data_IF_361508369940
#
_entry.id   IF_361508369940
#
_cell.length_a   1.000
_cell.length_b   1.000
_cell.length_c   1.000
_cell.angle_alpha   90.00
_cell.angle_beta   90.00
_cell.angle_gamma   90.00
#
_symmetry.space_group_name_H-M   'P 1'
#
loop_
_entity.id
_entity.type
_entity.pdbx_description
1 polymer ?
#
# COMPACT_ATOMS: atom_id res chain seq x y z
N UNK A 1 11.06 9.10 11.43
CA UNK A 1 11.00 7.16 11.80
C UNK A 1 10.21 6.44 10.93
N UNK A 2 10.66 5.28 10.03
CA UNK A 2 9.16 4.32 9.06
C UNK A 2 8.61 3.77 10.04
N UNK A 3 7.45 3.37 9.63
CA UNK A 3 6.15 2.79 10.43
C UNK A 3 5.72 1.68 9.28
N UNK A 4 5.01 0.83 9.65
CA UNK A 4 4.46 -0.18 8.66
C UNK A 4 3.37 -0.68 9.39
N UNK A 5 2.18 -0.69 8.86
CA UNK A 5 1.08 -1.10 8.36
C UNK A 5 1.30 -2.67 8.64
N UNK A 6 2.37 -3.10 6.89
CA UNK A 6 2.47 -4.54 7.31
C UNK A 6 4.03 -5.02 7.00
N UNK A 7 4.11 -6.10 7.33
CA UNK A 7 6.16 -6.59 7.01
C UNK A 7 5.95 -7.88 6.50
N UNK A 8 6.65 -7.86 5.86
CA UNK A 8 6.90 -9.63 5.55
C UNK A 8 8.43 -9.72 5.61
N UNK A 9 9.12 -10.37 6.48
CA UNK A 9 9.99 -11.09 6.76
C UNK A 9 10.77 -12.34 6.38
N UNK A 10 11.66 -12.83 5.71
CA UNK A 10 12.87 -13.61 5.67
C UNK A 10 14.12 -13.79 6.57
N UNK A 11 14.29 -14.78 7.64
CA UNK A 11 15.39 -15.54 8.02
C UNK A 11 15.22 -17.17 8.43
N UNK A 12 16.02 -17.21 8.81
CA UNK A 12 16.37 -18.98 9.10
C UNK A 12 15.25 -19.31 10.03
N UNK A 13 14.99 -20.94 10.51
CA UNK A 13 13.83 -21.40 11.02
C UNK A 13 14.24 -21.78 12.46
N UNK A 14 15.21 -21.73 12.60
CA UNK A 14 16.04 -22.22 13.96
C UNK A 14 15.64 -21.44 14.85
N UNK A 15 15.58 -19.64 14.75
CA UNK A 15 15.31 -19.23 15.67
C UNK A 15 13.28 -18.86 15.89
N UNK A 16 13.08 -20.06 15.69
CA UNK A 16 11.36 -19.94 16.12
C UNK A 16 11.38 -21.61 16.83
N UNK A 17 10.14 -21.98 17.55
CA UNK A 17 9.59 -23.34 18.01
C UNK A 17 8.22 -22.64 17.07
N UNK A 18 7.65 -23.78 17.12
CA UNK A 18 6.26 -24.18 16.54
C UNK A 18 5.42 -25.60 17.14
N UNK A 19 4.04 -25.24 17.37
CA UNK A 19 2.92 -26.72 17.54
C UNK A 19 2.91 -26.54 15.66
N UNK A 20 3.62 -28.14 15.60
CA UNK A 20 3.25 -28.55 13.76
C UNK A 20 1.92 -28.67 14.24
N UNK A 21 0.70 -29.15 15.09
CA UNK A 21 -0.74 -29.34 14.79
C UNK A 21 -1.00 -28.02 14.01
N UNK A 22 -0.85 -26.52 14.10
CA UNK A 22 -1.06 -25.89 13.90
C UNK A 22 -0.91 -25.72 12.05
N UNK A 23 -0.43 -26.36 11.69
CA UNK A 23 0.33 -26.09 10.09
C UNK A 23 0.03 -26.93 9.60
N UNK A 24 -0.20 -26.80 7.98
CA UNK A 24 -0.83 -27.70 7.37
C UNK A 24 1.12 -27.74 6.41
N UNK A 25 1.02 -29.14 6.27
CA UNK A 25 2.16 -29.79 5.52
C UNK A 25 2.33 -30.13 3.99
N UNK A 26 3.16 -29.81 3.41
CA UNK A 26 3.49 -29.97 1.94
C UNK A 26 4.41 -30.37 1.84
N UNK A 27 4.70 -31.68 1.16
CA UNK A 27 5.55 -32.43 1.54
C UNK A 27 6.30 -32.63 0.00
N UNK A 28 8.37 -32.22 0.25
CA UNK A 28 9.03 -32.01 -0.55
C UNK A 28 8.81 -32.35 -2.27
N UNK A 29 8.31 -33.51 -2.42
CA UNK A 29 8.27 -34.04 -3.62
C UNK A 29 7.01 -33.42 -4.42
N UNK A 30 5.74 -32.82 -3.82
CA UNK A 30 4.56 -31.94 -4.26
C UNK A 30 5.04 -30.99 -4.48
N UNK A 31 6.75 -30.27 -3.74
CA UNK A 31 6.77 -28.88 -3.59
C UNK A 31 7.84 -28.54 -5.01
N UNK A 32 7.79 -27.26 -5.50
CA UNK A 32 8.78 -27.02 -7.04
C UNK A 32 10.11 -26.43 -6.26
N UNK A 33 10.30 -26.21 -5.19
CA UNK A 33 11.74 -26.38 -4.86
C UNK A 33 12.15 -27.65 -4.12
N UNK A 34 11.48 -28.73 -4.23
CA UNK A 34 11.84 -29.45 -3.15
C UNK A 34 12.13 -30.00 -1.65
N UNK A 35 11.68 -28.83 -1.46
CA UNK A 35 11.65 -28.96 0.15
C UNK A 35 10.27 -28.78 0.90
N UNK A 36 10.60 -29.49 1.83
CA UNK A 36 9.14 -29.61 2.82
C UNK A 36 8.45 -28.27 3.03
N UNK A 37 7.56 -27.65 3.42
CA UNK A 37 6.64 -26.27 3.80
C UNK A 37 5.83 -26.61 4.78
N UNK A 38 5.86 -25.88 5.58
CA UNK A 38 5.05 -25.85 6.71
C UNK A 38 4.10 -24.64 6.83
N UNK A 39 2.73 -24.31 6.30
CA UNK A 39 2.29 -22.99 6.41
C UNK A 39 0.69 -23.05 7.52
N UNK A 40 1.19 -22.42 8.21
CA UNK A 40 -0.34 -21.63 8.99
C UNK A 40 -1.01 -21.93 8.59
N UNK A 41 -1.75 -23.17 8.98
CA UNK A 41 -3.02 -23.18 8.84
C UNK A 41 -4.77 -22.22 8.78
N UNK A 42 -5.60 -22.43 7.63
CA UNK A 42 -6.58 -21.87 7.65
C UNK A 42 -7.38 -21.89 9.25
N UNK A 43 -7.45 -22.98 9.85
CA UNK A 43 -8.00 -23.28 11.28
C UNK A 43 -7.55 -22.37 12.35
N UNK A 44 -5.69 -22.47 12.49
CA UNK A 44 -5.18 -21.95 13.58
C UNK A 44 -5.19 -20.71 13.52
N UNK A 45 -4.91 -19.83 11.80
CA UNK A 45 -5.50 -18.68 11.63
C UNK A 45 -7.54 -18.00 12.36
N UNK A 46 -7.89 -18.73 12.13
CA UNK A 46 -9.16 -18.55 12.48
C UNK A 46 -9.48 -18.49 13.84
N UNK A 47 -8.50 -19.02 14.88
CA UNK A 47 -8.62 -20.18 16.12
C UNK A 47 -7.87 -18.34 16.87
N UNK A 48 -7.04 -18.11 15.93
CA UNK A 48 -6.20 -16.98 16.81
C UNK A 48 -6.80 -15.48 16.27
N UNK A 49 -7.69 -15.53 15.81
CA UNK A 49 -8.60 -14.21 14.96
C UNK A 49 -9.73 -14.13 16.10
N UNK A 50 -10.23 -15.32 16.79
CA UNK A 50 -11.39 -15.56 17.74
C UNK A 50 -10.58 -15.27 19.39
N UNK A 51 -9.51 -15.19 19.32
CA UNK A 51 -8.47 -15.28 20.25
C UNK A 51 -8.38 -13.92 20.60
N UNK A 52 -8.30 -13.22 19.88
CA UNK A 52 -8.00 -11.49 19.88
C UNK A 52 -8.83 -10.68 19.14
N UNK A 53 -10.25 -11.51 18.84
CA UNK A 53 -11.68 -10.88 18.51
C UNK A 53 -11.38 -10.27 17.24
N UNK A 54 -10.09 -9.94 16.60
CA UNK A 54 -10.05 -8.74 15.73
C UNK A 54 -9.38 -10.14 14.07
N UNK A 55 -10.12 -9.25 12.93
CA UNK A 55 -9.59 -10.03 11.61
C UNK A 55 -8.60 -9.94 11.77
N UNK A 56 -7.61 -11.76 11.46
CA UNK A 56 -6.10 -11.67 11.31
C UNK A 56 -5.94 -12.02 10.29
N UNK A 57 -6.23 -11.46 9.14
CA UNK A 57 -6.19 -11.88 7.59
C UNK A 57 -4.55 -12.07 6.96
N UNK A 58 -3.88 -11.40 7.31
CA UNK A 58 -2.83 -11.43 6.74
C UNK A 58 -1.57 -11.94 7.71
N UNK A 59 -2.04 -12.63 8.42
CA UNK A 59 -0.91 -13.29 9.51
C UNK A 59 -0.50 -14.36 8.42
N UNK A 60 1.17 -14.74 8.13
CA UNK A 60 1.46 -15.80 7.86
C UNK A 60 2.58 -16.38 8.53
N UNK A 61 3.37 -18.00 8.64
CA UNK A 61 4.11 -18.26 9.22
C UNK A 61 4.00 -19.45 8.16
N UNK A 62 5.70 -19.61 7.36
CA UNK A 62 5.93 -20.64 6.25
C UNK A 62 7.29 -21.10 6.90
N UNK A 63 7.30 -21.85 6.75
CA UNK A 63 8.83 -22.76 7.23
C UNK A 63 9.01 -23.37 5.52
N UNK A 64 9.66 -23.25 5.13
CA UNK A 64 10.35 -23.58 3.38
C UNK A 64 11.80 -24.30 3.80
N UNK A 65 11.75 -25.56 3.62
CA UNK A 65 13.38 -26.32 4.62
C UNK A 65 13.73 -25.42 5.99
N UNK A 66 15.00 -24.61 5.70
CA UNK A 66 15.90 -24.62 6.44
C UNK A 66 15.16 -22.46 6.59
N UNK A 67 14.60 -22.14 6.05
CA UNK A 67 13.53 -21.08 6.08
C UNK A 67 12.77 -20.70 6.44
N UNK A 68 12.26 -19.77 7.46
CA UNK A 68 11.36 -18.98 7.59
C UNK A 68 10.42 -17.39 7.03
N UNK A 69 9.33 -17.72 6.50
CA UNK A 69 9.08 -16.44 6.08
C UNK A 69 7.51 -16.45 7.57
N UNK A 70 7.72 -14.98 8.06
CA UNK A 70 6.79 -14.02 8.80
C UNK A 70 6.10 -13.47 7.95
N UNK A 71 4.62 -13.50 7.80
CA UNK A 71 3.83 -11.97 7.23
C UNK A 71 2.99 -11.65 8.74
N UNK A 72 2.70 -10.38 8.93
CA UNK A 72 2.25 -9.84 9.99
C UNK A 72 1.77 -8.26 9.51
N UNK A 73 0.62 -8.36 9.88
CA UNK A 73 -0.02 -6.57 10.13
C UNK A 73 -0.15 -6.39 11.71
N UNK A 74 0.49 -4.79 11.21
CA UNK A 74 0.02 -4.27 12.97
C UNK A 74 -0.52 -4.31 13.77
N UNK A 75 -1.78 -4.71 13.11
CA UNK A 75 -3.08 -5.44 14.11
C UNK A 75 -2.74 -6.18 15.35
N UNK A 76 -1.87 -6.90 14.82
CA UNK A 76 -0.91 -8.13 15.55
C UNK A 76 -0.41 -7.10 16.98
N UNK A 77 -0.47 -5.91 17.36
CA UNK A 77 0.14 -4.77 18.16
C UNK A 77 -1.38 -5.20 19.16
N UNK A 78 -2.59 -4.96 18.69
CA UNK A 78 -3.94 -4.74 19.59
C UNK A 78 -4.24 -4.01 19.98
N UNK A 79 -4.19 -3.31 21.10
CA UNK A 79 -4.75 -2.14 21.53
C UNK A 79 -3.47 -0.68 21.23
N UNK A 80 -2.04 -1.18 20.71
CA UNK A 80 -1.07 -0.11 20.08
C UNK A 80 -1.32 -0.70 18.73
N UNK A 81 -2.61 -1.09 17.89
CA UNK A 81 -2.97 -1.24 16.29
C UNK A 81 -2.27 0.58 15.87
N UNK A 82 -2.40 1.79 16.72
CA UNK A 82 -2.19 2.91 15.89
C UNK A 82 -0.72 3.28 15.83
N UNK A 83 0.26 2.42 16.60
CA UNK A 83 1.74 3.06 16.86
C UNK A 83 2.31 2.18 16.04
N UNK A 84 1.87 1.12 14.73
CA UNK A 84 2.38 0.89 13.61
C UNK A 84 3.52 -0.19 14.08
N UNK A 85 3.93 -1.07 13.19
CA UNK A 85 5.25 -1.78 13.39
C UNK A 85 6.02 -0.53 12.96
N UNK A 86 7.38 -0.37 14.14
CA UNK A 86 8.39 0.80 14.28
C UNK A 86 9.22 -0.13 14.74
N UNK A 87 10.36 0.41 15.13
CA UNK A 87 11.52 0.16 15.83
C UNK A 87 11.34 0.16 17.34
N UNK A 88 10.36 1.29 17.67
CA UNK A 88 9.74 0.59 19.02
C UNK A 88 8.97 -0.36 19.42
N UNK A 89 8.15 -0.59 18.25
CA UNK A 89 7.02 -2.32 18.76
C UNK A 89 7.39 -3.32 17.72
N UNK A 90 8.69 -3.36 17.44
CA UNK A 90 8.94 -4.76 16.90
C UNK A 90 8.97 -5.87 17.61
N UNK A 91 9.43 -5.36 18.73
CA UNK A 91 9.71 -6.32 19.67
C UNK A 91 8.26 -6.96 20.52
N UNK A 92 7.28 -6.21 20.52
CA UNK A 92 5.85 -6.20 20.93
C UNK A 92 5.52 -6.83 19.86
N UNK A 93 5.19 -6.75 18.50
CA UNK A 93 5.36 -7.60 17.31
C UNK A 93 5.65 -9.03 17.46
N UNK A 94 6.78 -9.19 17.95
CA UNK A 94 7.17 -10.87 17.86
C UNK A 94 6.64 -11.30 19.13
N UNK A 95 6.63 -10.39 20.57
CA UNK A 95 6.22 -11.22 21.56
C UNK A 95 4.64 -11.68 21.62
N UNK A 96 3.90 -10.26 20.59
CA UNK A 96 2.27 -10.64 20.18
C UNK A 96 2.09 -12.16 19.31
N UNK A 97 3.31 -12.56 18.65
CA UNK A 97 3.27 -13.77 17.94
C UNK A 97 3.11 -14.90 18.68
N UNK A 98 4.43 -14.90 20.83
CA UNK A 98 3.92 -16.14 21.24
C UNK A 98 2.94 -16.06 21.89
N UNK A 99 2.09 -14.93 22.39
CA UNK A 99 1.03 -14.48 23.20
C UNK A 99 0.03 -14.77 22.83
N UNK A 100 -0.47 -15.12 21.01
CA UNK A 100 -1.50 -15.68 20.53
C UNK A 100 -1.54 -17.17 20.03
N UNK A 101 0.09 -17.69 20.30
CA UNK A 101 -0.47 -19.10 19.86
C UNK A 101 0.14 -18.78 18.91
N UNK A 102 0.76 -18.69 18.15
CA UNK A 102 0.90 -18.19 16.79
C UNK A 102 2.47 -19.09 16.64
N UNK A 103 3.56 -18.57 17.47
CA UNK A 103 4.64 -19.69 17.73
C UNK A 103 4.55 -19.97 19.65
N UNK A 104 5.55 -21.33 19.66
CA UNK A 104 6.03 -21.88 20.86
C UNK A 104 6.88 -20.58 21.14
N UNK A 105 8.09 -19.88 20.89
CA UNK A 105 9.03 -19.12 21.33
C UNK A 105 9.53 -18.93 19.99
N UNK A 106 10.35 -17.63 19.76
CA UNK A 106 10.88 -16.68 19.13
C UNK A 106 12.47 -16.18 19.89
N UNK A 107 13.79 -16.21 18.92
CA UNK A 107 14.84 -15.18 19.38
C UNK A 107 14.38 -14.19 18.40
N UNK A 108 13.68 -13.38 18.96
CA UNK A 108 13.83 -11.87 18.40
C UNK A 108 15.36 -11.00 18.36
N UNK A 109 15.96 -11.36 19.04
CA UNK A 109 17.67 -10.51 19.06
C UNK A 109 18.43 -10.88 17.72
N UNK A 110 18.07 -12.39 17.17
CA UNK A 110 18.60 -12.91 16.61
C UNK A 110 18.12 -12.95 14.89
N UNK A 111 16.57 -12.77 14.99
CA UNK A 111 15.81 -12.19 14.11
C UNK A 111 15.90 -10.95 13.42
N UNK A 112 15.85 -9.94 14.38
CA UNK A 112 16.41 -8.40 14.14
C UNK A 112 17.63 -8.29 13.19
N UNK A 113 18.33 -9.21 13.80
CA UNK A 113 20.26 -9.08 13.70
C UNK A 113 20.01 -9.67 11.52
N UNK A 114 19.70 -10.61 11.28
CA UNK A 114 19.60 -11.68 10.37
C UNK A 114 18.57 -11.28 9.38
N UNK A 115 17.41 -10.73 9.95
CA UNK A 115 16.10 -11.32 9.00
C UNK A 115 16.30 -9.88 7.73
N UNK A 116 15.56 -10.51 6.65
CA UNK A 116 15.50 -9.57 5.09
C UNK A 116 14.13 -9.15 5.48
N UNK A 117 13.22 -7.97 5.26
CA UNK A 117 12.30 -7.41 4.75
C UNK A 117 11.97 -7.93 3.03
N UNK A 118 11.13 -8.70 2.84
CA UNK A 118 11.07 -9.04 1.63
C UNK A 118 9.42 -8.46 1.16
N UNK A 119 8.83 -7.84 2.20
CA UNK A 119 7.85 -6.59 1.60
C UNK A 119 7.40 -6.13 2.64
N UNK A 120 7.25 -4.91 2.35
CA UNK A 120 6.06 -4.39 3.53
C UNK A 120 5.45 -2.88 3.07
N UNK A 121 4.28 -2.60 4.10
CA UNK A 121 3.75 -1.27 3.58
C UNK A 121 3.58 -0.08 4.54
N UNK A 122 4.77 0.73 4.44
CA UNK A 122 4.79 1.98 4.68
C UNK A 122 3.84 3.11 4.78
N UNK A 123 3.73 3.46 6.26
CA UNK A 123 2.19 4.06 6.77
C UNK A 123 2.33 5.25 6.76
N UNK A 124 2.39 6.36 6.86
CA UNK A 124 1.98 7.83 7.71
C UNK A 124 0.30 8.13 7.88
N UNK A 125 0.15 8.54 9.02
CA UNK A 125 -1.34 8.74 9.23
C UNK A 125 -0.98 10.68 9.66
N UNK A 126 -1.50 11.68 8.70
CA UNK A 126 -2.22 13.18 9.14
C UNK A 126 -3.52 13.50 9.11
N UNK A 127 -3.54 14.80 9.55
CA UNK A 127 -4.47 15.09 9.82
C UNK A 127 -4.76 16.49 8.26
N UNK A 128 -5.79 16.53 7.54
CA UNK A 128 -5.54 17.79 6.63
C UNK A 128 -6.74 18.59 7.36
N UNK A 129 -6.79 20.01 7.07
CA UNK A 129 -7.28 21.57 7.58
C UNK A 129 -8.76 21.16 6.71
N UNK A 130 -8.66 20.26 5.58
CA UNK A 130 -10.00 20.06 4.76
C UNK A 130 -10.59 19.30 4.45
N UNK A 131 -11.66 18.34 4.86
CA UNK A 131 -11.79 16.67 4.22
C UNK A 131 -11.83 17.12 2.55
N UNK A 132 -11.01 15.90 2.10
CA UNK A 132 -11.25 16.12 0.62
C UNK A 132 -12.40 15.16 0.41
N UNK A 133 -13.07 16.55 -0.89
CA UNK A 133 -14.51 15.89 -1.58
C UNK A 133 -14.13 14.43 -2.91
N UNK A 134 -14.92 13.84 -3.50
CA UNK A 134 -15.26 13.04 -4.52
C UNK A 134 -13.75 14.02 -5.79
N UNK A 135 -14.45 15.24 -6.02
CA UNK A 135 -13.67 15.99 -6.75
C UNK A 135 -12.09 16.57 -6.79
N UNK A 136 -12.23 16.47 -5.05
CA UNK A 136 -10.20 16.61 -4.56
C UNK A 136 -10.08 15.55 -5.93
N UNK A 137 -10.02 14.13 -5.16
CA UNK A 137 -9.31 12.85 -5.28
C UNK A 137 -9.66 12.90 -7.08
N UNK A 138 -10.61 13.24 -7.86
CA UNK A 138 -10.49 12.93 -9.20
C UNK A 138 -9.81 14.40 -9.54
N UNK A 139 -9.60 14.87 -9.11
CA UNK A 139 -8.11 16.40 -9.53
C UNK A 139 -6.75 15.95 -9.62
N UNK A 140 -6.63 15.06 -8.22
CA UNK A 140 -5.19 14.56 -7.96
C UNK A 140 -4.92 13.30 -9.06
N UNK A 141 -6.00 12.45 -9.36
CA UNK A 141 -6.51 11.60 -10.49
C UNK A 141 -5.74 12.08 -11.81
N UNK A 142 -6.47 13.41 -12.17
CA UNK A 142 -6.62 14.06 -13.18
C UNK A 142 -5.18 14.80 -13.32
N UNK A 143 -4.60 15.94 -12.42
CA UNK A 143 -4.05 16.68 -12.66
C UNK A 143 -2.45 16.15 -12.82
N UNK A 144 -2.02 15.29 -11.95
CA UNK A 144 -0.67 15.32 -11.56
C UNK A 144 0.10 14.07 -11.91
N UNK A 145 -1.06 12.98 -12.29
CA UNK A 145 0.25 11.41 -12.44
C UNK A 145 0.97 11.49 -13.11
N UNK A 146 2.07 10.81 -13.43
CA UNK A 146 3.08 10.40 -14.58
C UNK A 146 2.48 9.07 -15.45
N UNK A 147 1.22 9.38 -16.29
CA UNK A 147 0.71 8.43 -17.15
C UNK A 147 1.50 6.96 -17.53
N UNK A 148 2.85 7.72 -17.92
CA UNK A 148 3.68 6.76 -18.29
C UNK A 148 4.23 5.69 -17.32
N UNK A 149 4.12 6.02 -15.70
CA UNK A 149 4.71 4.87 -15.34
C UNK A 149 3.57 4.49 -14.08
N UNK A 150 2.91 5.41 -13.57
CA UNK A 150 1.68 4.78 -12.59
C UNK A 150 0.28 5.13 -13.45
N UNK A 151 -0.81 4.14 -13.06
CA UNK A 151 -2.12 4.06 -13.12
C UNK A 151 -2.89 4.12 -12.04
N UNK A 152 -3.75 5.01 -12.01
CA UNK A 152 -4.39 5.80 -11.16
C UNK A 152 -5.40 4.82 -11.03
N UNK A 153 -6.16 4.71 -9.69
CA UNK A 153 -7.71 4.48 -9.05
C UNK A 153 -8.18 4.80 -8.35
N UNK A 154 -9.28 4.92 -8.30
CA UNK A 154 -10.28 6.17 -7.33
C UNK A 154 -11.12 5.03 -6.62
N UNK A 155 -11.42 5.51 -5.54
CA UNK A 155 -12.38 5.16 -4.54
C UNK A 155 -13.51 6.45 -4.15
N UNK A 156 -14.67 5.70 -4.55
CA UNK A 156 -15.68 6.81 -4.36
C UNK A 156 -15.37 7.53 -2.60
N UNK A 157 -15.52 8.85 -2.78
CA UNK A 157 -15.02 9.59 -1.62
C UNK A 157 -14.42 9.09 -0.12
N UNK A 158 -13.16 7.84 -1.00
CA UNK A 158 -12.50 7.51 0.23
C UNK A 158 -11.22 6.94 -0.17
N UNK A 159 -11.01 8.24 -1.14
CA UNK A 159 -9.32 8.61 -2.12
C UNK A 159 -9.34 7.82 -2.99
N UNK A 160 -7.81 7.48 -3.11
CA UNK A 160 -7.17 7.05 -4.42
C UNK A 160 -6.03 6.11 -4.14
N UNK A 161 -5.49 5.51 -5.64
CA UNK A 161 -4.54 4.43 -5.05
C UNK A 161 -3.26 4.63 -6.87
N UNK A 162 -2.40 4.33 -6.91
CA UNK A 162 -1.29 4.73 -7.89
C UNK A 162 -0.70 3.23 -7.48
N UNK A 163 -0.62 2.77 -8.83
CA UNK A 163 0.08 1.26 -9.24
C UNK A 163 1.55 1.57 -9.96
N UNK A 164 2.58 1.15 -9.73
CA UNK A 164 3.52 1.45 -10.79
C UNK A 164 2.79 0.62 -12.44
N UNK A 165 3.47 1.29 -13.59
CA UNK A 165 3.21 0.34 -14.46
C UNK A 165 4.29 -0.82 -14.95
N UNK A 166 5.34 -0.97 -14.15
CA UNK A 166 6.47 -1.97 -14.41
C UNK A 166 5.74 -3.46 -13.25
N UNK A 167 6.31 -4.55 -14.26
CA UNK A 167 5.53 -5.64 -13.74
C UNK A 167 6.96 -6.09 -12.94
N UNK A 168 8.06 -5.65 -12.77
CA UNK A 168 9.00 -6.26 -11.93
C UNK A 168 9.87 -5.66 -10.91
N UNK A 169 8.75 -4.24 -11.01
CA UNK A 169 9.05 -3.63 -9.46
C UNK A 169 7.98 -2.89 -9.35
N UNK A 170 6.55 -3.91 -8.78
CA UNK A 170 5.95 -3.11 -8.33
C UNK A 170 5.43 -2.64 -6.94
N UNK A 171 5.73 -0.95 -7.27
CA UNK A 171 5.03 -0.06 -6.00
C UNK A 171 4.03 0.26 -6.00
N UNK A 172 3.41 0.98 -5.01
CA UNK A 172 2.01 1.01 -4.95
C UNK A 172 1.86 2.01 -3.63
N UNK A 173 1.17 3.38 -4.20
CA UNK A 173 0.93 4.57 -3.25
C UNK A 173 -0.68 4.57 -2.84
N UNK A 174 -0.92 4.62 -2.24
CA UNK A 174 -2.42 4.94 -1.69
C UNK A 174 -2.59 6.35 -0.67
N UNK A 175 -3.97 6.79 -0.93
CA UNK A 175 -4.22 7.88 -0.11
C UNK A 175 -5.39 8.11 0.05
N UNK A 176 -6.06 7.59 1.55
CA UNK A 176 -7.52 7.63 1.98
C UNK A 176 -8.06 8.31 3.12
N UNK A 177 -9.02 8.46 3.21
CA UNK A 177 -9.82 9.22 4.49
C UNK A 177 -9.96 7.94 5.79
N UNK A 178 -9.08 7.77 6.55
CA UNK A 178 -8.81 7.06 7.20
C UNK A 178 -9.99 6.87 8.18
N UNK A 179 -10.51 8.37 8.44
CA UNK A 179 -11.65 7.96 9.69
C UNK A 179 -13.13 7.41 9.42
N UNK A 180 -13.44 7.97 7.74
CA UNK A 180 -14.75 6.79 7.04
C UNK A 180 -13.76 5.50 6.87
N UNK A 181 -13.22 4.99 6.52
CA UNK A 181 -12.48 3.68 6.44
C UNK A 181 -12.94 2.79 8.01
N UNK A 182 -12.58 3.85 8.67
CA UNK A 182 -12.67 2.99 9.89
C UNK A 182 -14.61 2.74 10.46
N UNK A 183 -15.14 3.59 9.96
CA UNK A 183 -16.58 3.10 10.38
C UNK A 183 -17.14 2.43 9.56
N UNK A 184 -15.97 2.25 8.98
CA UNK A 184 -16.99 0.44 7.42
C UNK A 184 -17.27 -0.48 8.59
N UNK A 185 -18.20 -1.75 8.07
CA UNK A 185 -18.47 -2.70 9.08
C UNK A 185 -17.47 -3.82 9.27
N UNK A 186 -16.36 -3.66 8.21
CA UNK A 186 -15.14 -5.03 8.53
C UNK A 186 -14.57 -4.09 9.68
N UNK A 187 -14.67 -2.88 10.36
CA UNK A 187 -13.69 -2.46 10.67
C UNK A 187 -14.42 -2.49 12.70
N UNK A 188 -15.40 -3.06 12.78
CA UNK A 188 -16.61 -2.80 13.73
C UNK A 188 -16.11 -3.88 15.21
N UNK A 189 -15.59 -4.89 14.94
CA UNK A 189 -15.10 -5.19 15.85
C UNK A 189 -13.38 -4.60 16.58
N UNK A 190 -13.07 -4.04 15.25
CA UNK A 190 -11.40 -3.81 15.76
C UNK A 190 -11.61 -2.07 16.55
N UNK A 191 -13.23 -1.51 16.25
CA UNK A 191 -13.41 -0.80 16.71
C UNK A 191 -14.09 -0.75 18.33
N UNK A 192 -14.67 -1.79 18.31
CA UNK A 192 -15.35 -2.54 19.51
C UNK A 192 -14.40 -3.39 20.84
N UNK A 193 -13.25 -3.43 20.43
CA UNK A 193 -12.46 -4.25 21.34
C UNK A 193 -10.93 -2.62 21.58
N UNK A 194 -10.81 -1.65 20.71
CA UNK A 194 -10.11 -1.11 20.89
C UNK A 194 -10.64 0.51 21.12
N UNK A 195 -11.80 0.77 20.90
CA UNK A 195 -12.80 1.59 21.04
C UNK A 195 -12.81 2.38 19.66
N UNK A 196 -13.86 3.59 19.76
CA UNK A 196 -13.77 4.23 18.77
C UNK A 196 -12.66 5.22 18.36
N UNK A 197 -11.74 4.35 17.49
CA UNK A 197 -10.37 4.83 16.90
C UNK A 197 -10.74 6.62 17.10
N UNK A 198 -9.28 7.30 17.83
CA UNK A 198 -10.28 8.53 18.24
C UNK A 198 -8.94 9.43 16.69
N UNK A 199 -9.58 8.92 15.72
CA UNK A 199 -9.41 9.51 14.45
C UNK A 199 -10.51 10.38 14.14
N UNK A 200 -9.33 12.13 14.52
CA UNK A 200 -10.36 13.14 14.02
C UNK A 200 -10.70 13.04 12.75
N UNK A 201 -11.92 13.96 12.74
CA UNK A 201 -12.57 14.09 11.17
C UNK A 201 -11.50 15.08 10.36
N UNK A 202 -10.98 14.02 9.13
CA UNK A 202 -9.92 14.86 8.01
C UNK A 202 -8.77 13.66 8.55
N UNK A 203 -8.78 13.15 8.96
CA UNK A 203 -7.78 11.83 9.70
C UNK A 203 -7.37 11.09 8.62
N UNK A 204 -6.19 11.62 7.24
CA UNK A 204 -6.04 10.75 6.39
C UNK A 204 -5.32 9.71 6.65
N UNK A 205 -5.12 9.00 5.98
CA UNK A 205 -3.48 7.71 5.67
C UNK A 205 -2.63 7.94 4.39
N UNK A 206 -1.71 7.84 4.42
CA UNK A 206 -0.94 6.97 3.76
C UNK A 206 -0.09 6.27 3.32
N UNK A 207 -0.06 5.10 2.18
CA UNK A 207 0.60 4.11 2.28
C UNK A 207 1.28 3.74 0.90
N UNK A 208 2.36 3.42 1.12
CA UNK A 208 3.55 2.86 0.27
C UNK A 208 3.60 0.95 0.49
N UNK A 209 3.27 0.46 -0.97
CA UNK A 209 3.96 -1.28 -0.81
C UNK A 209 4.55 -0.97 -1.52
N UNK A 210 5.66 -1.86 -0.66
CA UNK A 210 6.89 -2.45 -1.70
C UNK A 210 6.68 -3.54 -1.75
N UNK A 211 6.60 -4.41 -2.60
CA UNK A 211 6.21 -5.92 -2.93
C UNK A 211 7.32 -6.84 -3.07
N UNK A 212 8.78 -5.92 -2.75
CA UNK A 212 10.13 -7.26 -3.18
C UNK A 212 11.11 -6.31 -2.45
N UNK A 213 12.14 -7.71 -1.88
CA UNK A 213 13.37 -6.94 -1.34
C UNK A 213 13.97 -6.02 -2.38
N UNK A 214 13.97 -6.09 -3.65
CA UNK A 214 14.48 -5.40 -4.67
C UNK A 214 13.98 -3.43 -4.56
N UNK A 215 12.82 -3.81 -4.67
CA UNK A 215 12.12 -2.38 -4.21
C UNK A 215 12.21 -2.15 -2.55
N UNK A 216 12.55 -2.70 -1.83
CA UNK A 216 12.81 -2.14 -0.70
C UNK A 216 14.38 -1.84 -0.61
N UNK A 217 15.30 -2.21 -0.94
CA UNK A 217 16.89 -1.71 -1.38
C UNK A 217 16.58 -0.75 -2.11
N UNK A 218 15.78 -0.28 -3.36
CA UNK A 218 16.13 0.83 -4.10
C UNK A 218 16.19 2.12 -3.77
N UNK A 219 14.87 1.63 -2.45
CA UNK A 219 14.87 2.84 -1.38
C UNK A 219 15.92 3.03 -0.26
N UNK A 220 16.20 2.09 0.57
CA UNK A 220 16.50 1.90 1.58
C UNK A 220 18.11 1.61 1.62
N UNK A 221 18.48 1.63 0.20
CA UNK A 221 19.40 1.04 -0.05
C UNK A 221 20.16 -0.47 0.31
N UNK A 222 19.60 -0.95 1.66
CA UNK A 222 19.36 -2.39 2.10
C UNK A 222 17.95 -2.93 2.75
N UNK A 223 17.97 -3.66 2.99
CA UNK A 223 16.51 -4.65 3.37
C UNK A 223 17.08 -5.39 4.47
N UNK A 224 17.57 -5.44 5.57
CA UNK A 224 17.68 -5.83 6.67
C UNK A 224 16.66 -5.14 7.60
N UNK A 225 15.99 -5.46 8.24
CA UNK A 225 14.77 -5.65 9.16
C UNK A 225 15.16 -4.21 9.95
N UNK A 226 16.72 -4.45 10.99
CA UNK A 226 17.21 -3.28 11.49
C UNK A 226 17.78 -1.72 10.88
N UNK A 227 18.44 -2.17 9.44
CA UNK A 227 18.52 -1.17 8.95
C UNK A 227 16.97 -0.63 7.97
N UNK A 228 16.70 -0.46 8.18
CA UNK A 228 15.49 -0.16 7.40
C UNK A 228 14.21 0.09 8.41
N UNK A 229 14.00 -0.30 9.44
CA UNK A 229 13.56 -0.06 10.77
C UNK A 229 13.95 1.47 11.43
N UNK A 230 15.66 1.28 11.29
CA UNK A 230 15.75 2.19 11.82
C UNK A 230 16.77 3.53 11.21
N UNK A 231 15.90 3.52 10.11
CA UNK A 231 16.18 4.44 8.32
C UNK A 231 15.18 5.83 8.90
N UNK A 232 15.81 7.10 8.87
CA UNK A 232 15.29 8.18 8.69
C UNK A 232 15.24 8.65 7.07
N UNK A 233 15.08 8.06 6.29
CA UNK A 233 14.31 8.02 4.75
C UNK A 233 13.22 7.79 5.05
N UNK A 234 12.23 9.04 4.15
CA UNK A 234 10.99 8.86 3.90
C UNK A 234 10.81 8.32 1.88
N UNK A 235 10.48 6.74 2.10
CA UNK A 235 9.68 6.76 0.67
C UNK A 235 8.57 7.45 0.30
N UNK A 236 7.36 7.38 1.46
CA UNK A 236 6.23 8.16 0.78
C UNK A 236 6.15 9.15 0.57
N UNK A 237 7.25 10.58 0.87
CA UNK A 237 7.73 11.71 0.31
C UNK A 237 7.86 11.58 -1.03
N UNK A 238 9.36 10.69 -1.33
CA UNK A 238 9.79 10.19 -2.53
C UNK A 238 8.46 9.59 -3.63
N UNK A 239 8.58 8.40 -3.07
CA UNK A 239 6.95 8.14 -4.17
C UNK A 239 5.87 9.09 -4.66
N UNK A 240 5.60 10.29 -3.68
CA UNK A 240 4.67 11.14 -3.88
C UNK A 240 5.35 11.82 -4.60
N UNK A 241 6.51 12.70 -4.73
CA UNK A 241 7.69 13.19 -5.81
C UNK A 241 7.85 12.99 -6.91
N UNK A 242 7.91 11.39 -7.08
CA UNK A 242 7.60 10.98 -8.34
C UNK A 242 6.66 10.25 -9.44
N UNK A 243 5.65 9.82 -8.21
CA UNK A 243 4.24 9.87 -8.75
C UNK A 243 3.52 11.10 -9.38
N UNK A 244 3.70 12.27 -8.94
CA UNK A 244 3.24 13.49 -9.39
C UNK A 244 3.82 14.43 -10.22
N UNK A 245 3.89 15.07 -10.75
CA UNK A 245 3.85 15.66 -12.20
C UNK A 245 4.57 17.35 -11.49
N UNK A 246 5.35 17.85 -11.26
CA UNK A 246 5.47 19.51 -10.37
C UNK A 246 4.43 20.43 -11.01
N UNK A 247 3.54 21.06 -10.93
CA UNK A 247 2.89 21.73 -11.03
C UNK A 247 3.06 23.37 -12.01
N UNK A 248 4.43 23.58 -11.78
CA UNK A 248 4.95 24.24 -12.39
C UNK A 248 5.80 23.92 -13.78
N UNK A 249 5.84 22.39 -13.77
CA UNK A 249 6.46 22.08 -15.43
C UNK A 249 5.50 21.79 -16.56
N UNK A 250 4.23 22.07 -16.05
CA UNK A 250 2.77 22.57 -16.49
C UNK A 250 3.02 23.56 -17.83
N UNK A 251 2.74 23.46 -18.98
CA UNK A 251 3.25 25.14 -19.87
C UNK A 251 2.03 25.20 -20.10
N UNK A 252 1.95 26.78 -20.15
CA UNK A 252 0.66 27.69 -20.61
C UNK A 252 0.10 26.93 -21.24
N UNK A 253 -1.66 27.14 -21.06
CA UNK A 253 -2.39 26.42 -21.71
C UNK A 253 -2.38 26.97 -23.03
N UNK A 254 -2.69 26.38 -24.44
CA UNK A 254 -2.75 26.78 -25.71
C UNK A 254 -3.92 26.10 -26.03
N UNK A 255 -5.30 26.20 -26.18
CA UNK A 255 -6.29 26.09 -26.64
C UNK A 255 -7.10 24.86 -27.15
N UNK A 256 -7.91 24.01 -26.47
CA UNK A 256 -8.35 22.68 -26.57
C UNK A 256 -9.12 22.85 -28.01
N UNK A 257 -8.92 21.40 -28.62
CA UNK A 257 -10.02 21.55 -29.74
C UNK A 257 -11.29 20.62 -29.24
N UNK A 258 -11.98 19.52 -30.17
CA UNK A 258 -13.10 19.77 -29.82
C UNK A 258 -12.83 17.68 -29.74
N UNK A 259 -11.97 17.28 -30.39
CA UNK A 259 -11.34 15.80 -30.07
C UNK A 259 -10.82 15.72 -28.76
N UNK A 260 -10.34 17.06 -28.22
CA UNK A 260 -9.90 16.72 -26.51
C UNK A 260 -11.13 16.47 -25.58
N UNK A 261 -12.12 17.44 -25.90
CA UNK A 261 -13.30 16.69 -25.16
C UNK A 261 -13.77 15.70 -25.77
N UNK A 262 -13.88 14.79 -26.59
CA UNK A 262 -14.46 13.60 -26.78
C UNK A 262 -13.12 12.64 -25.92
N UNK A 263 -12.08 12.42 -26.32
CA UNK A 263 -11.06 11.83 -25.23
C UNK A 263 -11.59 12.21 -23.61
N UNK A 264 -11.48 13.16 -23.07
CA UNK A 264 -11.82 13.86 -22.04
C UNK A 264 -13.19 13.06 -21.33
N UNK A 265 -14.34 13.19 -22.46
CA UNK A 265 -15.51 12.25 -22.17
C UNK A 265 -15.06 10.16 -21.61
N UNK A 266 -14.61 10.00 -22.87
CA UNK A 266 -13.96 8.72 -22.85
C UNK A 266 -13.41 8.55 -21.07
N UNK A 267 -12.35 9.05 -20.95
CA UNK A 267 -11.57 8.77 -20.14
C UNK A 267 -12.38 9.11 -18.39
N UNK A 268 -12.94 9.84 -18.39
CA UNK A 268 -14.32 10.49 -17.22
C UNK A 268 -15.09 8.76 -17.32
N UNK A 269 -15.81 8.89 -18.47
CA UNK A 269 -16.69 7.72 -18.72
C UNK A 269 -15.86 5.63 -18.02
N UNK A 270 -15.12 5.61 -18.06
CA UNK A 270 -13.87 5.22 -17.76
C UNK A 270 -12.93 4.78 -16.71
N UNK A 271 -13.36 5.97 -15.64
CA UNK A 271 -12.86 6.19 -14.46
C UNK A 271 -11.24 6.62 -14.38
N UNK A 272 -10.86 6.80 -15.32
CA UNK A 272 -9.40 7.30 -15.79
C UNK A 272 -8.36 5.39 -15.90
N UNK A 273 -9.30 4.66 -15.94
CA UNK A 273 -8.40 3.39 -16.44
C UNK A 273 -7.97 2.93 -17.89
N UNK A 274 -6.15 3.06 -18.02
CA UNK A 274 -6.01 2.68 -18.70
C UNK A 274 -6.11 1.91 -19.69
N UNK A 275 -6.33 0.66 -19.03
CA UNK A 275 -6.59 -0.73 -19.48
C UNK A 275 -8.13 -0.58 -19.81
N UNK A 276 -9.61 0.09 -19.50
CA UNK A 276 -10.55 -0.18 -19.53
C UNK A 276 -10.30 0.99 -20.95
N UNK A 277 -9.77 1.91 -20.58
CA UNK A 277 -9.75 3.28 -21.75
C UNK A 277 -9.13 2.68 -23.01
N UNK A 278 -7.74 1.51 -22.94
CA UNK A 278 -7.20 0.81 -23.69
C UNK A 278 -8.35 -0.23 -24.49
N UNK A 279 -9.12 -0.70 -23.79
CA UNK A 279 -9.93 -1.78 -24.22
C UNK A 279 -11.21 -1.19 -24.99
N UNK A 280 -11.82 -0.32 -24.52
CA UNK A 280 -12.42 0.32 -25.39
C UNK A 280 -12.10 0.96 -26.77
N UNK A 281 -10.60 1.88 -26.72
CA UNK A 281 -9.77 2.18 -28.02
C UNK A 281 -9.82 0.68 -29.26
N UNK A 282 -9.34 -0.12 -28.40
CA UNK A 282 -9.05 -1.15 -28.91
C UNK A 282 -10.17 -2.28 -29.99
N UNK A 283 -11.77 -1.80 -28.84
CA UNK A 283 -13.00 -2.66 -29.71
C UNK A 283 -13.24 -1.68 -30.73
N UNK A 284 -12.83 -0.36 -31.03
CA UNK A 284 -13.55 0.77 -31.67
C UNK A 284 -12.45 0.72 -33.31
N UNK A 285 -11.58 -0.53 -33.30
CA UNK A 285 -11.73 -0.97 -34.67
C UNK A 285 -11.10 -0.41 -36.01
N UNK A 286 -10.99 0.73 -35.55
CA UNK A 286 -10.18 1.34 -37.46
C UNK A 286 -9.22 3.12 -37.08
N UNK A 287 -7.76 1.86 -36.91
CA UNK A 287 -6.35 3.04 -36.92
C UNK A 287 -5.73 3.71 -35.97
N UNK A 288 -4.75 2.83 -35.88
CA UNK A 288 -3.07 2.59 -36.09
C UNK A 288 -2.93 3.82 -34.05
N UNK A 289 -2.10 2.84 -33.63
CA UNK A 289 -0.93 3.00 -32.41
C UNK A 289 -0.53 4.56 -31.94
N UNK A 290 -0.68 5.17 -32.53
CA UNK A 290 -0.56 6.87 -32.79
C UNK A 290 -1.64 7.73 -31.65
N UNK A 291 -3.11 6.76 -31.77
CA UNK A 291 -4.30 7.61 -30.91
C UNK A 291 -4.15 7.55 -29.51
N UNK A 292 -2.97 6.05 -28.57
CA UNK A 292 -2.90 6.21 -27.39
C UNK A 292 -2.17 7.17 -26.91
N UNK A 293 -1.12 7.64 -27.48
CA UNK A 293 -0.04 8.77 -27.31
C UNK A 293 -0.67 10.31 -27.44
N UNK A 294 -1.70 10.38 -28.18
CA UNK A 294 -2.40 11.63 -28.77
C UNK A 294 -3.49 11.37 -27.63
N UNK A 295 -4.26 10.53 -26.71
CA UNK A 295 -4.63 10.36 -25.74
C UNK A 295 -4.07 11.09 -24.38
N UNK A 296 -2.54 10.33 -24.58
CA UNK A 296 -2.03 11.02 -23.52
C UNK A 296 -1.61 12.39 -23.58
N UNK A 297 -1.70 12.84 -24.50
CA UNK A 297 -1.17 14.18 -24.85
C UNK A 297 -2.67 15.80 -24.19
N UNK A 298 -3.59 14.20 -24.24
CA UNK A 298 -4.66 15.11 -24.39
C UNK A 298 -5.01 15.47 -23.08
N UNK A 299 -4.66 14.42 -22.27
CA UNK A 299 -4.65 14.16 -20.66
C UNK A 299 -4.26 15.04 -20.12
N UNK A 300 -3.25 15.18 -20.88
CA UNK A 300 -2.19 16.71 -19.99
C UNK A 300 -2.67 17.82 -20.06
N UNK A 301 -3.47 17.99 -21.23
CA UNK A 301 -4.33 19.35 -21.35
C UNK A 301 -5.62 19.33 -20.78
N UNK A 302 -6.20 18.50 -20.74
CA UNK A 302 -7.72 18.62 -20.04
C UNK A 302 -7.55 18.82 -18.28
N UNK A 303 -6.44 17.87 -17.94
CA UNK A 303 -6.81 18.47 -16.85
C UNK A 303 -6.31 19.19 -16.35
N UNK A 304 -5.82 20.54 -16.89
CA UNK A 304 -5.59 21.38 -16.71
C UNK A 304 -6.42 23.16 -16.79
N UNK A 305 -8.10 22.69 -17.81
CA UNK A 305 -9.14 23.01 -17.57
C UNK A 305 -9.58 23.87 -16.81
N UNK A 306 -8.78 24.78 -16.08
CA UNK A 306 -9.49 26.01 -15.34
C UNK A 306 -10.43 25.73 -13.95
N UNK A 307 -11.56 24.91 -13.84
CA UNK A 307 -13.19 24.85 -13.32
C UNK A 307 -12.78 24.09 -11.88
N UNK A 308 -11.30 23.72 -11.34
CA UNK A 308 -10.92 22.97 -10.71
C UNK A 308 -9.84 23.39 -9.62
N UNK A 309 -9.27 24.44 -10.17
CA UNK A 309 -7.67 24.09 -9.64
C UNK A 309 -7.34 25.46 -8.51
N UNK A 310 -7.64 26.28 -7.91
CA UNK A 310 -6.81 26.29 -6.57
C UNK A 310 -7.22 25.45 -5.54
N UNK A 311 -8.36 25.48 -4.89
CA UNK A 311 -8.53 24.40 -3.78
C UNK A 311 -8.21 23.07 -3.30
N UNK A 312 -8.12 22.61 -5.08
CA UNK A 312 -7.35 21.07 -5.20
C UNK A 312 -6.32 20.75 -5.42
N UNK A 313 -5.23 21.76 -5.96
CA UNK A 313 -3.65 22.23 -5.72
C UNK A 313 -3.23 22.43 -4.61
N UNK A 314 -3.95 23.25 -4.28
CA UNK A 314 -3.36 24.00 -2.09
C UNK A 314 -3.42 22.37 -1.82
N UNK A 315 -4.60 21.65 -1.29
CA UNK A 315 -4.69 20.41 -1.15
C UNK A 315 -3.74 19.33 -1.43
N UNK A 316 -3.34 19.65 -2.93
CA UNK A 316 -2.44 18.37 -2.97
C UNK A 316 -1.16 19.03 -2.39
N UNK A 317 -0.93 20.37 -2.53
CA UNK A 317 0.54 20.54 -1.37
C UNK A 317 0.47 20.62 -0.01
N UNK A 318 -0.76 20.57 0.54
CA UNK A 318 -0.55 20.04 1.70
C UNK A 318 -0.55 18.77 2.24
N UNK A 319 -1.29 17.95 1.37
CA UNK A 319 -1.13 16.63 1.06
C UNK A 319 0.72 15.93 1.17
N UNK A 320 1.32 16.94 0.15
CA UNK A 320 2.81 16.99 -0.44
C UNK A 320 3.80 17.48 1.47
N UNK A 321 3.18 18.14 1.59
CA UNK A 321 3.84 19.04 2.95
C UNK A 321 3.76 17.81 4.38
N UNK A 322 2.38 16.96 4.21
CA UNK A 322 2.59 16.83 5.21
C UNK A 322 2.61 15.21 5.02
N UNK A 323 3.02 14.44 4.03
CA UNK A 323 3.67 13.48 3.71
C UNK A 323 5.31 13.42 3.57
N UNK A 324 5.68 14.86 3.58
CA UNK A 324 7.18 14.65 2.76
C UNK A 324 8.01 14.39 4.23
#
# INVERSE_FOLDING_TARGET
>A
MVKFDYLQLRTEAQYIQIDKSKFDITPAHQNQHGLETLRLSSKARAAISRKVNIPMRRIKVDIIGPYLCISVTAKILGHDYLELISSKTIDTCFENLVKYGILLQIDSKAIKNEAKLTSVEITNDFTLEHKPILEDYNVFAQAVFNPYQWNPKIWENKGFSLSKLVKEDKEFLSIYDKSEEMKLSRNRKLNQNYGPYPLSEGSMRAEAKLLSAKSIRNHFGKNSISDVLDSQYNPLGELFRRSFIDPKTIGPLEKFNKSDFKNLALATNNQFDYRRISDVINADNQRRHNRARKYRDVMKVVLTSDIRTRKSLTLLSEIIEKVS
#
